data_IF_764949354292
#
_entry.id   IF_764949354292
#
_cell.length_a   1.000
_cell.length_b   1.000
_cell.length_c   1.000
_cell.angle_alpha   90.00
_cell.angle_beta   90.00
_cell.angle_gamma   90.00
#
_symmetry.space_group_name_H-M   'P 1'
#
loop_
_entity.id
_entity.type
_entity.pdbx_description
1 polymer ?
#
# COMPACT_ATOMS: atom_id res chain seq x y z
N UNK A 1 -0.52 -36.53 41.29
CA UNK A 1 0.09 -35.31 41.32
C UNK A 1 0.16 -34.94 39.74
N UNK A 2 -0.64 -34.13 39.22
CA UNK A 2 -0.58 -33.59 37.86
C UNK A 2 0.23 -32.71 37.48
N UNK A 3 1.08 -33.54 36.31
CA UNK A 3 2.47 -32.29 35.71
C UNK A 3 2.19 -30.95 35.15
N UNK A 4 3.01 -29.75 36.01
CA UNK A 4 2.75 -28.39 35.85
C UNK A 4 2.27 -28.28 34.00
N UNK A 5 1.40 -27.86 33.67
CA UNK A 5 0.85 -27.66 32.07
C UNK A 5 2.31 -26.46 31.68
N UNK A 6 3.08 -26.96 30.94
CA UNK A 6 4.06 -26.26 30.03
C UNK A 6 3.28 -25.10 29.34
N UNK A 7 3.17 -23.55 30.04
CA UNK A 7 2.96 -22.39 29.69
C UNK A 7 3.63 -21.97 29.01
N UNK A 8 4.53 -22.49 28.32
CA UNK A 8 5.77 -21.96 27.17
C UNK A 8 5.23 -21.98 25.94
N UNK A 9 4.20 -22.90 25.53
CA UNK A 9 3.97 -23.52 23.92
C UNK A 9 2.78 -22.46 23.68
N UNK A 10 2.18 -22.03 24.75
CA UNK A 10 0.75 -20.61 24.45
C UNK A 10 1.53 -19.56 24.31
N UNK A 11 1.66 -18.63 23.13
CA UNK A 11 1.63 -17.48 23.06
C UNK A 11 0.40 -17.17 23.21
N UNK A 12 0.22 -16.40 24.23
CA UNK A 12 -1.25 -15.52 24.41
C UNK A 12 -1.47 -14.87 23.65
N UNK A 13 -2.82 -14.83 23.13
CA UNK A 13 -3.32 -13.75 22.09
C UNK A 13 -3.04 -12.18 22.63
N UNK A 14 -2.07 -11.53 21.64
CA UNK A 14 -2.09 -10.36 21.76
C UNK A 14 -3.10 -9.34 21.44
N UNK A 15 -2.54 -8.29 21.34
CA UNK A 15 -3.72 -6.97 21.04
C UNK A 15 -3.53 -7.00 19.50
N UNK A 16 -5.08 -6.66 18.75
CA UNK A 16 -5.00 -6.84 17.80
C UNK A 16 -5.39 -5.67 17.18
N UNK A 17 -4.62 -5.12 16.67
CA UNK A 17 -4.59 -3.19 15.88
C UNK A 17 -5.53 -2.99 14.72
N UNK A 18 -5.41 -4.00 13.93
CA UNK A 18 -6.33 -4.18 12.79
C UNK A 18 -7.58 -3.32 12.79
N UNK A 19 -8.88 -3.69 13.18
CA UNK A 19 -9.85 -2.62 13.42
C UNK A 19 -9.45 -0.99 13.73
N UNK A 20 -8.78 -0.69 14.44
CA UNK A 20 -8.47 1.03 15.27
C UNK A 20 -7.46 1.12 14.13
N UNK A 21 -6.56 0.73 12.86
CA UNK A 21 -5.81 0.98 11.41
C UNK A 21 -7.50 1.27 10.56
N UNK A 22 -8.04 0.43 10.41
CA UNK A 22 -9.13 0.43 9.03
C UNK A 22 -9.89 1.41 9.23
N UNK A 23 -10.02 1.78 10.32
CA UNK A 23 -10.60 3.66 10.68
C UNK A 23 -9.57 4.82 10.44
N UNK A 24 -8.41 4.65 10.35
CA UNK A 24 -7.40 5.58 9.48
C UNK A 24 -7.63 5.50 8.37
N UNK A 25 -7.39 4.50 7.30
CA UNK A 25 -8.10 4.23 5.68
C UNK A 25 -9.30 4.88 5.18
N UNK A 26 -10.31 4.59 5.87
CA UNK A 26 -11.76 4.62 5.80
C UNK A 26 -12.09 6.09 5.95
N UNK A 27 -11.09 6.92 6.63
CA UNK A 27 -11.31 8.49 7.14
C UNK A 27 -10.91 9.44 5.79
N UNK A 28 -9.16 8.53 5.33
CA UNK A 28 -8.43 9.49 4.23
C UNK A 28 -9.74 9.09 3.01
N UNK A 29 -10.20 7.63 2.77
CA UNK A 29 -10.67 7.27 1.68
C UNK A 29 -12.23 8.73 1.31
N UNK A 30 -13.02 8.74 3.17
CA UNK A 30 -14.21 9.62 2.48
C UNK A 30 -13.87 10.65 2.72
N UNK A 31 -12.73 10.71 2.97
CA UNK A 31 -11.93 12.35 2.91
C UNK A 31 -11.82 12.51 0.97
N UNK A 32 -10.74 11.69 0.72
CA UNK A 32 -10.45 11.84 -0.48
C UNK A 32 -11.63 11.78 -1.71
N UNK A 33 -12.63 10.86 -1.30
CA UNK A 33 -13.68 10.81 -1.86
C UNK A 33 -14.46 12.02 -2.34
N UNK A 34 -14.50 12.90 -1.95
CA UNK A 34 -15.42 14.07 -2.04
C UNK A 34 -14.96 14.61 -3.23
N UNK A 35 -13.68 14.15 -3.40
CA UNK A 35 -13.07 14.75 -4.71
C UNK A 35 -12.79 14.20 -5.57
N UNK A 36 -12.95 13.13 -5.74
CA UNK A 36 -13.37 12.23 -6.80
C UNK A 36 -14.05 13.12 -8.46
N UNK A 37 -13.25 12.96 -9.17
CA UNK A 37 -13.53 13.66 -10.87
C UNK A 37 -13.82 14.63 -10.37
N UNK A 38 -13.25 15.61 -9.56
CA UNK A 38 -13.07 16.72 -9.81
C UNK A 38 -11.94 17.47 -10.36
N UNK A 39 -10.66 17.02 -10.59
CA UNK A 39 -9.43 17.48 -11.57
C UNK A 39 -8.44 17.72 -10.65
N UNK A 40 -8.77 18.01 -9.09
CA UNK A 40 -7.84 18.42 -7.93
C UNK A 40 -6.96 17.16 -7.34
N UNK A 41 -5.79 16.99 -8.15
CA UNK A 41 -4.78 15.92 -7.06
C UNK A 41 -4.64 16.47 -6.00
N UNK A 42 -4.06 17.78 -5.63
CA UNK A 42 -3.62 18.20 -4.28
C UNK A 42 -4.36 18.48 -2.98
N UNK A 43 -5.52 19.08 -3.61
CA UNK A 43 -6.95 18.94 -2.69
C UNK A 43 -7.44 17.82 -1.98
N UNK A 44 -7.72 16.42 -3.06
CA UNK A 44 -8.27 15.20 -2.36
C UNK A 44 -7.28 14.74 -1.54
N UNK A 45 -5.79 14.92 -1.55
CA UNK A 45 -4.88 13.99 -1.20
C UNK A 45 -4.88 15.11 0.10
N UNK A 46 -4.86 16.19 0.28
CA UNK A 46 -4.69 17.09 1.42
C UNK A 46 -5.53 16.66 2.03
N UNK A 47 -6.77 16.18 1.83
CA UNK A 47 -8.02 16.16 2.51
C UNK A 47 -7.84 14.53 3.27
N UNK A 48 -7.33 13.57 2.80
CA UNK A 48 -7.09 12.45 2.79
C UNK A 48 -6.23 12.49 4.08
N UNK A 49 -5.13 13.37 3.91
CA UNK A 49 -3.62 13.19 4.91
C UNK A 49 -4.52 14.06 6.09
N UNK A 50 -5.49 15.12 6.15
CA UNK A 50 -5.54 15.68 7.62
C UNK A 50 -6.55 14.79 8.11
N UNK A 51 -7.69 13.91 7.47
CA UNK A 51 -8.46 12.96 8.23
C UNK A 51 -7.72 12.05 8.32
N UNK A 52 -6.57 11.42 8.10
CA UNK A 52 -5.63 10.67 8.54
C UNK A 52 -4.96 10.56 9.55
N UNK A 53 -4.14 11.98 9.81
CA UNK A 53 -3.83 12.00 11.01
C UNK A 53 -4.45 12.41 12.21
N UNK A 54 -5.60 12.62 11.83
CA UNK A 54 -6.36 13.14 12.94
C UNK A 54 -7.01 11.44 13.68
N UNK A 55 -7.19 10.70 12.66
CA UNK A 55 -7.81 9.33 13.27
C UNK A 55 -6.62 8.47 14.16
N UNK A 56 -5.29 8.57 13.28
CA UNK A 56 -4.17 8.15 14.13
C UNK A 56 -3.63 8.16 14.94
N UNK A 57 -3.99 9.27 15.66
CA UNK A 57 -3.85 10.21 17.05
C UNK A 57 -4.37 9.21 17.93
N UNK A 58 -5.47 8.63 17.46
CA UNK A 58 -6.42 7.88 18.39
C UNK A 58 -5.65 6.33 18.94
N UNK A 59 -4.91 5.74 18.05
CA UNK A 59 -4.84 4.17 17.90
C UNK A 59 -3.61 4.00 19.07
N UNK A 60 -4.00 3.13 19.72
CA UNK A 60 -3.05 2.84 20.69
C UNK A 60 -1.75 2.15 20.40
N UNK A 61 -0.65 3.23 20.21
CA UNK A 61 0.66 2.83 19.49
C UNK A 61 1.68 3.94 19.78
N UNK A 62 2.90 3.72 20.10
CA UNK A 62 3.93 4.39 19.64
C UNK A 62 4.28 4.40 18.53
N UNK A 63 3.93 4.88 17.14
CA UNK A 63 4.05 4.80 16.11
C UNK A 63 5.02 6.32 15.59
N UNK A 64 6.00 6.08 14.55
CA UNK A 64 7.32 6.82 13.94
C UNK A 64 6.75 6.58 12.35
N UNK A 65 6.34 7.74 11.98
CA UNK A 65 6.33 7.96 10.44
C UNK A 65 7.17 7.23 9.52
N UNK A 66 7.92 6.23 8.60
CA UNK A 66 8.77 6.31 8.01
C UNK A 66 8.73 5.74 6.62
N UNK A 67 7.23 6.43 6.27
CA UNK A 67 6.77 6.70 4.79
C UNK A 67 5.40 7.36 4.61
N UNK A 68 5.51 8.54 4.62
CA UNK A 68 4.58 9.66 4.41
C UNK A 68 4.80 10.50 3.22
N UNK A 69 4.24 11.64 3.95
CA UNK A 69 3.84 13.21 2.70
C UNK A 69 5.30 13.73 2.28
N UNK A 70 6.44 12.88 2.85
CA UNK A 70 7.49 13.74 2.51
C UNK A 70 8.66 13.99 3.83
N UNK A 71 9.14 14.63 3.43
CA UNK A 71 10.04 15.65 4.59
C UNK A 71 9.70 16.76 5.19
N UNK A 72 10.02 16.73 6.81
CA UNK A 72 8.98 17.88 7.38
C UNK A 72 9.35 19.09 7.26
N UNK A 73 10.12 19.48 6.05
CA UNK A 73 10.44 21.15 6.03
C UNK A 73 8.97 21.13 4.67
N UNK A 74 8.73 19.79 3.92
CA UNK A 74 7.67 19.97 2.56
C UNK A 74 6.59 19.40 2.97
N UNK A 75 6.12 18.65 4.37
CA UNK A 75 5.08 18.04 5.21
C UNK A 75 4.71 18.90 6.30
N UNK A 76 3.81 19.35 6.53
CA UNK A 76 3.41 19.78 7.75
C UNK A 76 2.51 18.70 8.10
N UNK A 77 2.30 17.89 8.15
CA UNK A 77 1.57 16.65 9.18
C UNK A 77 2.11 15.19 8.18
N UNK A 78 2.15 14.14 8.70
CA UNK A 78 2.51 12.57 8.16
C UNK A 78 3.90 12.59 7.15
N UNK A 79 4.95 13.94 8.12
CA UNK A 79 6.15 13.55 7.55
C UNK A 79 7.15 12.21 8.10
N UNK A 80 7.92 11.96 7.65
CA UNK A 80 8.99 11.17 7.82
C UNK A 80 9.62 11.24 8.92
N UNK A 81 9.81 10.71 9.94
CA UNK A 81 9.99 10.99 11.39
C UNK A 81 8.68 11.44 12.61
N UNK A 82 7.97 11.73 12.15
CA UNK A 82 6.53 12.21 13.22
C UNK A 82 6.33 11.27 13.94
N UNK A 83 6.48 11.64 14.94
CA UNK A 83 5.20 10.42 16.16
C UNK A 83 3.63 10.35 15.95
N UNK A 84 3.27 9.37 15.71
CA UNK A 84 1.75 9.40 15.80
C UNK A 84 1.11 8.02 16.51
N UNK A 85 0.15 7.94 17.03
CA UNK A 85 -0.67 6.91 17.78
C UNK A 85 -0.64 8.01 19.06
N UNK A 86 -1.24 7.29 20.00
CA UNK A 86 -1.70 8.09 21.49
C UNK A 86 -0.93 7.78 22.15
N UNK A 87 0.61 7.18 21.99
CA UNK A 87 1.48 7.47 22.98
C UNK A 87 1.39 6.08 24.18
N UNK A 88 0.50 5.28 23.63
CA UNK A 88 0.67 4.22 24.29
C UNK A 88 0.66 2.75 23.46
N UNK A 89 0.86 1.49 24.25
CA UNK A 89 0.66 0.28 22.93
C UNK A 89 2.44 -0.06 22.68
N UNK A 90 2.34 -0.49 21.95
CA UNK A 90 3.46 -1.22 20.99
C UNK A 90 4.65 0.11 20.41
N UNK A 91 6.39 -0.06 20.44
CA UNK A 91 6.41 0.68 19.16
C UNK A 91 6.52 0.26 17.98
N UNK A 92 6.21 0.97 17.29
CA UNK A 92 5.72 0.91 15.54
C UNK A 92 6.64 1.62 14.53
N UNK A 93 6.60 1.51 13.26
CA UNK A 93 7.39 2.17 12.21
C UNK A 93 5.54 1.98 11.62
N UNK A 94 5.44 3.56 10.67
CA UNK A 94 4.20 3.49 10.25
C UNK A 94 4.49 3.81 9.26
N UNK A 95 3.89 3.33 8.31
CA UNK A 95 4.04 3.66 6.63
C UNK A 95 2.50 4.01 6.38
N UNK A 96 2.09 5.34 5.21
CA UNK A 96 0.91 6.13 4.73
C UNK A 96 1.01 6.28 3.23
N UNK A 97 0.34 6.06 2.76
CA UNK A 97 -0.12 7.09 1.40
C UNK A 97 -1.78 7.39 1.63
N UNK A 98 -1.92 8.76 2.05
CA UNK A 98 -3.85 8.76 1.40
C UNK A 98 -4.19 8.60 0.81
N UNK A 99 -3.59 8.94 -0.65
CA UNK A 99 -4.28 8.26 -2.03
C UNK A 99 -3.33 7.41 -3.00
N UNK A 100 -3.12 6.23 -2.65
CA UNK A 100 -1.97 5.65 -3.86
C UNK A 100 -3.06 5.59 -5.60
N UNK A 101 -2.82 6.59 -6.35
CA UNK A 101 -3.29 7.25 -7.35
C UNK A 101 -4.52 7.92 -7.32
N UNK A 102 -3.48 9.39 -7.09
CA UNK A 102 -4.29 10.95 -7.10
C UNK A 102 -4.87 10.60 -8.47
N UNK A 103 -3.67 10.44 -9.53
CA UNK A 103 -4.28 10.73 -10.92
C UNK A 103 -5.66 9.82 -11.06
N UNK A 104 -5.79 8.97 -10.38
CA UNK A 104 -6.88 8.11 -10.91
C UNK A 104 -7.70 9.30 -10.16
N UNK A 105 -8.07 8.89 -8.84
CA UNK A 105 -9.39 10.16 -7.74
C UNK A 105 -9.39 11.56 -8.80
N UNK A 106 -8.80 11.99 -8.63
CA UNK A 106 -9.17 13.20 -9.55
C UNK A 106 -9.43 13.17 -11.02
N UNK A 107 -9.49 11.72 -11.77
CA UNK A 107 -9.70 11.97 -13.01
C UNK A 107 -11.58 11.17 -13.01
N UNK A 108 -11.58 10.61 -11.47
CA UNK A 108 -12.72 9.86 -11.71
C UNK A 108 -12.31 8.47 -12.27
N UNK A 109 -11.07 8.01 -12.05
CA UNK A 109 -10.64 6.35 -12.74
C UNK A 109 -10.67 5.18 -11.36
N UNK A 110 -11.05 4.37 -12.08
CA UNK A 110 -10.81 3.06 -11.11
C UNK A 110 -9.31 2.75 -10.51
N UNK A 111 -9.67 2.73 -9.01
CA UNK A 111 -8.04 1.90 -8.76
C UNK A 111 -7.38 2.59 -7.43
N UNK A 112 -8.29 3.47 -7.41
CA UNK A 112 -7.76 4.69 -6.13
C UNK A 112 -7.96 3.87 -5.05
N UNK A 113 -6.85 3.70 -3.89
CA UNK A 113 -7.17 3.75 -2.69
C UNK A 113 -6.19 4.15 -1.59
N UNK A 114 -7.06 4.40 -0.27
CA UNK A 114 -5.87 5.18 0.65
C UNK A 114 -5.33 3.55 1.66
N UNK A 115 -4.06 3.59 1.87
CA UNK A 115 -3.89 2.70 2.65
C UNK A 115 -2.48 3.25 3.88
N UNK A 116 -2.24 1.99 4.50
CA UNK A 116 -1.50 2.11 5.71
C UNK A 116 -0.62 0.90 5.88
N UNK A 117 0.37 0.56 6.69
CA UNK A 117 0.97 -0.22 6.99
C UNK A 117 1.64 0.00 7.94
N UNK A 118 1.75 -1.22 9.35
CA UNK A 118 2.34 -0.77 10.65
C UNK A 118 3.49 -1.96 10.89
N UNK A 119 4.27 -1.92 11.21
CA UNK A 119 5.38 -3.08 11.25
C UNK A 119 6.20 -2.65 13.28
N UNK A 120 6.52 -3.78 13.40
CA UNK A 120 7.76 -3.11 14.90
C UNK A 120 8.48 -2.34 14.38
N UNK A 121 9.25 -1.23 15.66
CA UNK A 121 10.16 -0.32 15.24
C UNK A 121 11.20 -0.66 14.54
N UNK A 122 12.16 0.04 14.02
CA UNK A 122 12.58 -0.74 12.95
C UNK A 122 13.15 -1.76 11.75
N UNK A 123 11.21 -1.82 11.65
CA UNK A 123 11.59 -3.25 11.10
C UNK A 123 11.39 -2.77 9.31
N UNK A 124 10.78 -1.41 8.94
CA UNK A 124 10.30 -0.87 7.79
C UNK A 124 11.83 -0.43 7.05
N UNK A 125 12.43 -0.70 5.85
CA UNK A 125 13.24 0.14 4.92
C UNK A 125 13.37 1.38 4.81
N UNK A 126 14.51 2.08 4.82
CA UNK A 126 14.12 3.76 5.05
C UNK A 126 13.85 4.03 3.45
N UNK A 127 13.47 4.52 2.98
CA UNK A 127 13.07 5.01 1.31
C UNK A 127 13.90 6.49 1.12
N UNK A 128 14.56 7.55 2.02
CA UNK A 128 14.75 8.35 1.75
C UNK A 128 15.64 8.78 1.21
N UNK A 129 17.20 7.83 0.72
CA UNK A 129 18.39 8.30 -0.31
C UNK A 129 17.43 7.90 -1.78
N UNK A 130 16.68 6.74 -2.27
CA UNK A 130 15.95 6.64 -3.46
C UNK A 130 14.59 6.87 -3.87
N UNK A 131 14.25 7.47 -4.66
CA UNK A 131 13.06 7.54 -5.21
C UNK A 131 11.89 6.64 -6.21
N UNK A 132 12.74 5.74 -6.76
CA UNK A 132 12.37 4.42 -7.27
C UNK A 132 13.28 3.39 -7.03
N UNK A 133 12.26 2.33 -7.35
CA UNK A 133 12.52 0.71 -7.17
C UNK A 133 12.33 0.09 -8.94
N UNK A 134 12.97 -0.66 -8.87
CA UNK A 134 12.64 -1.96 -10.08
C UNK A 134 12.25 -2.78 -8.96
N UNK A 135 11.11 -3.54 -9.31
CA UNK A 135 10.31 -4.45 -8.68
C UNK A 135 9.62 -5.35 -9.31
N UNK A 136 9.19 -6.52 -9.12
CA UNK A 136 8.65 -7.45 -9.33
C UNK A 136 8.07 -8.52 -7.85
N UNK A 137 6.70 -8.68 -8.14
CA UNK A 137 5.92 -9.06 -7.17
C UNK A 137 5.05 -10.25 -7.44
N UNK A 138 4.82 -11.29 -6.78
CA UNK A 138 3.74 -12.20 -7.04
C UNK A 138 2.74 -12.91 -5.62
N UNK A 139 1.75 -14.05 -5.98
CA UNK A 139 1.44 -14.35 -4.91
C UNK A 139 2.15 -15.29 -4.33
N UNK A 140 1.48 -16.16 -3.44
CA UNK A 140 1.83 -17.23 -2.47
C UNK A 140 2.42 -18.12 -3.61
N UNK A 141 1.92 -18.70 -4.27
CA UNK A 141 1.65 -19.72 -5.25
C UNK A 141 3.36 -19.41 -6.08
N UNK A 142 3.48 -18.29 -6.11
CA UNK A 142 4.69 -18.35 -6.92
C UNK A 142 6.00 -17.77 -6.22
N UNK A 143 5.73 -17.42 -5.22
CA UNK A 143 6.81 -16.69 -4.10
C UNK A 143 8.03 -16.81 -4.47
N UNK A 144 8.81 -18.33 -4.62
CA UNK A 144 10.32 -18.82 -4.86
C UNK A 144 10.62 -18.86 -6.32
N UNK A 145 9.41 -18.66 -7.28
CA UNK A 145 9.72 -18.18 -8.71
C UNK A 145 10.71 -17.18 -9.47
N UNK A 146 10.34 -16.03 -8.67
CA UNK A 146 10.51 -15.03 -9.18
C UNK A 146 12.53 -14.55 -9.01
N UNK A 147 13.03 -13.67 -9.87
CA UNK A 147 14.08 -13.73 -9.96
C UNK A 147 14.17 -11.87 -10.66
N UNK A 148 14.26 -10.95 -10.10
CA UNK A 148 14.45 -9.38 -10.24
C UNK A 148 15.80 -9.26 -11.54
N UNK A 149 16.95 -10.26 -11.08
CA UNK A 149 17.86 -10.34 -12.03
C UNK A 149 17.81 -11.14 -13.78
N UNK A 150 16.92 -12.23 -13.73
CA UNK A 150 16.73 -12.73 -15.02
C UNK A 150 15.72 -12.34 -15.78
N UNK A 151 15.51 -12.67 -16.83
CA UNK A 151 15.05 -11.66 -18.12
C UNK A 151 13.49 -11.76 -17.90
N UNK A 152 12.26 -10.62 -18.12
CA UNK A 152 11.61 -11.14 -17.81
C UNK A 152 10.38 -12.49 -18.31
N UNK A 153 10.77 -12.42 -19.78
CA UNK A 153 10.81 -14.11 -20.10
C UNK A 153 10.57 -15.22 -19.70
N UNK A 154 11.89 -15.00 -18.68
CA UNK A 154 11.84 -16.16 -17.44
C UNK A 154 11.37 -16.32 -16.58
N UNK A 155 11.35 -14.92 -15.80
CA UNK A 155 10.18 -14.96 -14.74
C UNK A 155 8.79 -15.26 -15.18
N UNK A 156 8.11 -15.06 -16.26
CA UNK A 156 6.87 -15.39 -16.93
C UNK A 156 6.95 -16.63 -16.61
N UNK A 157 7.78 -17.24 -17.68
CA UNK A 157 8.23 -18.96 -17.70
C UNK A 157 7.82 -19.72 -16.14
N UNK A 158 8.46 -18.67 -15.28
CA UNK A 158 8.18 -19.65 -13.80
C UNK A 158 7.84 -19.30 -13.40
N UNK A 159 6.72 -18.18 -13.33
CA UNK A 159 5.28 -17.98 -12.71
C UNK A 159 4.50 -19.15 -12.95
N UNK A 160 4.35 -18.95 -14.62
CA UNK A 160 3.33 -19.84 -15.18
C UNK A 160 3.59 -21.83 -14.99
N UNK A 161 4.61 -21.66 -14.58
CA UNK A 161 5.03 -23.28 -14.18
C UNK A 161 4.78 -23.28 -12.66
N UNK A 162 4.52 -22.81 -11.76
CA UNK A 162 4.60 -22.89 -10.50
C UNK A 162 2.79 -22.80 -10.43
N UNK A 163 2.16 -21.86 -10.95
CA UNK A 163 0.51 -21.77 -10.91
C UNK A 163 -0.08 -22.42 -11.83
N UNK A 164 1.12 -23.77 -12.57
CA UNK A 164 0.77 -24.70 -13.37
C UNK A 164 -0.87 -24.61 -14.55
N UNK A 165 -0.35 -23.27 -14.98
CA UNK A 165 -0.58 -22.54 -16.07
C UNK A 165 -0.02 -22.33 -17.27
N UNK A 166 -1.05 -21.82 -18.66
CA UNK A 166 0.06 -21.71 -19.90
C UNK A 166 0.78 -20.06 -19.52
N UNK A 167 1.71 -20.18 -20.28
CA UNK A 167 1.89 -18.78 -20.07
C UNK A 167 1.17 -17.76 -21.08
N UNK A 168 0.18 -17.70 -22.09
CA UNK A 168 -0.50 -17.24 -22.45
C UNK A 168 -2.24 -16.63 -21.24
N UNK A 169 -2.08 -17.86 -20.36
CA UNK A 169 -3.38 -17.22 -19.60
C UNK A 169 -2.75 -16.70 -18.64
N UNK A 170 -1.27 -16.03 -18.16
CA UNK A 170 -0.65 -15.37 -17.15
C UNK A 170 -1.25 -13.81 -17.46
N UNK A 171 -1.82 -12.92 -16.36
CA UNK A 171 -1.75 -11.17 -17.19
C UNK A 171 -0.83 -10.77 -15.72
N UNK A 172 0.15 -10.01 -16.85
CA UNK A 172 1.33 -8.97 -15.67
C UNK A 172 0.80 -7.77 -15.74
N UNK A 173 0.81 -7.03 -14.61
CA UNK A 173 0.25 -5.99 -14.52
C UNK A 173 2.13 -5.07 -14.38
N UNK A 174 1.31 -3.92 -15.41
CA UNK A 174 2.83 -2.77 -15.47
C UNK A 174 1.89 -1.52 -15.64
N UNK A 175 2.60 -0.67 -15.13
CA UNK A 175 2.69 1.09 -14.70
C UNK A 175 2.82 1.24 -16.14
N UNK A 176 1.61 1.64 -16.74
CA UNK A 176 1.47 2.95 -18.17
C UNK A 176 2.88 3.89 -18.23
N UNK A 177 3.95 3.88 -18.50
CA UNK A 177 4.71 4.93 -18.00
C UNK A 177 6.17 4.92 -19.64
N UNK A 178 6.53 5.50 -20.19
CA UNK A 178 7.25 5.58 -21.67
C UNK A 178 8.55 4.73 -20.72
N UNK A 179 9.10 5.33 -19.61
CA UNK A 179 10.11 3.92 -19.31
C UNK A 179 9.72 2.22 -19.53
N UNK A 180 8.49 1.74 -18.99
CA UNK A 180 8.47 0.69 -19.07
C UNK A 180 7.98 0.29 -20.95
N UNK A 181 8.13 1.04 -21.87
CA UNK A 181 8.26 0.85 -23.37
C UNK A 181 8.38 -0.42 -23.67
N UNK A 182 9.89 -0.68 -23.66
CA UNK A 182 10.85 -2.25 -23.90
C UNK A 182 10.16 -3.17 -23.00
N UNK A 183 10.18 -2.78 -22.01
CA UNK A 183 9.29 -4.24 -20.85
C UNK A 183 7.89 -4.59 -21.64
N UNK A 184 7.32 -3.67 -21.83
CA UNK A 184 5.66 -3.68 -22.39
C UNK A 184 6.22 -5.01 -23.46
N UNK A 185 6.61 -4.07 -24.96
CA UNK A 185 7.55 -5.08 -25.58
C UNK A 185 7.94 -6.58 -25.27
N UNK A 186 8.57 -6.89 -24.34
CA UNK A 186 8.91 -8.23 -24.25
C UNK A 186 8.27 -8.97 -23.61
N UNK A 187 7.09 -8.43 -22.76
CA UNK A 187 5.86 -9.78 -22.25
C UNK A 187 5.03 -9.78 -23.20
N UNK A 188 4.74 -8.69 -24.04
CA UNK A 188 4.36 -9.23 -25.75
C UNK A 188 4.55 -10.17 -26.02
N UNK A 189 5.75 -9.79 -26.52
CA UNK A 189 6.75 -11.50 -27.18
C UNK A 189 6.51 -12.85 -26.41
N UNK A 190 6.21 -12.76 -24.89
CA UNK A 190 6.18 -13.86 -24.39
C UNK A 190 4.60 -14.71 -24.97
N UNK A 191 3.47 -13.81 -25.54
CA UNK A 191 1.89 -14.41 -25.61
C UNK A 191 1.57 -14.39 -24.20
N UNK A 192 1.96 -13.45 -23.09
CA UNK A 192 1.38 -13.45 -21.66
C UNK A 192 0.79 -11.93 -22.46
N UNK A 193 -0.64 -11.78 -21.13
CA UNK A 193 -1.62 -10.72 -21.53
C UNK A 193 -1.06 -9.61 -20.31
N UNK A 194 -1.50 -8.32 -21.06
CA UNK A 194 -0.95 -7.09 -19.70
C UNK A 194 -2.15 -6.83 -19.51
N UNK A 195 -2.01 -6.08 -18.31
CA UNK A 195 -2.98 -5.12 -17.72
C UNK A 195 -2.01 -3.82 -17.29
N UNK A 196 -2.30 -2.99 -18.01
CA UNK A 196 -1.93 -1.68 -17.88
C UNK A 196 -2.67 -0.56 -16.99
N UNK A 197 -1.87 -0.06 -15.76
CA UNK A 197 -2.49 0.63 -15.00
C UNK A 197 -1.41 2.25 -15.03
N UNK A 198 -2.54 2.78 -15.08
CA UNK A 198 -1.96 4.22 -15.30
C UNK A 198 -1.45 4.83 -13.70
N UNK A 199 -1.77 4.01 -13.06
CA UNK A 199 -1.52 4.59 -11.04
C UNK A 199 -1.59 3.71 -10.16
N UNK A 200 -0.67 3.66 -9.20
CA UNK A 200 -1.79 2.79 -8.02
C UNK A 200 -0.92 1.57 -8.34
N UNK A 201 0.41 1.56 -7.93
CA UNK A 201 1.02 0.09 -8.18
C UNK A 201 0.90 -1.09 -6.64
N UNK A 202 0.88 -0.12 -5.56
CA UNK A 202 0.14 -1.13 -4.27
C UNK A 202 -0.77 -1.60 -4.72
N UNK A 203 -1.67 -1.20 -4.85
CA UNK A 203 -3.00 -2.32 -5.42
C UNK A 203 -2.32 -2.90 -6.98
N UNK A 204 -1.94 -3.05 -7.07
CA UNK A 204 -1.86 -4.06 -8.68
C UNK A 204 -0.67 -5.16 -7.66
N UNK A 205 0.47 -4.95 -7.52
CA UNK A 205 0.94 -5.49 -6.12
C UNK A 205 0.16 -6.64 -5.07
N UNK A 206 -0.75 -6.04 -4.90
CA UNK A 206 -2.28 -6.67 -3.89
C UNK A 206 -3.01 -7.49 -4.89
N UNK A 207 -3.13 -7.26 -6.12
CA UNK A 207 -3.78 -7.65 -7.18
C UNK A 207 -2.70 -9.26 -7.97
N UNK A 208 -1.54 -8.75 -7.61
CA UNK A 208 -0.47 -9.80 -8.35
C UNK A 208 -0.74 -11.49 -7.24
N UNK A 209 -0.70 -10.66 -5.93
CA UNK A 209 -1.19 -12.04 -4.44
C UNK A 209 -2.53 -12.78 -4.20
N UNK A 210 -3.56 -12.04 -4.99
CA UNK A 210 -4.96 -12.38 -5.01
C UNK A 210 -5.54 -13.41 -6.28
N UNK A 211 -5.48 -14.96 -5.65
CA UNK A 211 -6.02 -15.96 -7.46
C UNK A 211 -7.37 -15.22 -7.87
N UNK A 212 -8.41 -14.69 -6.97
CA UNK A 212 -9.45 -13.67 -7.41
C UNK A 212 -9.18 -12.66 -8.53
N UNK A 213 -8.12 -11.87 -8.53
CA UNK A 213 -8.20 -10.71 -9.50
C UNK A 213 -7.22 -10.99 -10.92
N UNK A 214 -7.30 -12.42 -11.56
CA UNK A 214 -6.86 -12.65 -12.55
C UNK A 214 -5.59 -11.83 -12.93
N UNK A 215 -4.63 -11.19 -11.75
CA UNK A 215 -3.43 -10.64 -12.12
C UNK A 215 -2.45 -11.57 -11.64
N UNK A 216 -1.05 -12.07 -12.36
CA UNK A 216 -0.69 -12.96 -11.62
C UNK A 216 1.03 -12.34 -10.95
N UNK A 217 1.23 -11.23 -12.12
CA UNK A 217 2.69 -10.99 -11.50
C UNK A 217 2.29 -9.45 -11.87
N UNK A 218 3.34 -8.19 -10.69
CA UNK A 218 3.40 -6.94 -11.15
C UNK A 218 4.97 -6.68 -11.62
N UNK A 219 5.04 -5.77 -12.65
CA UNK A 219 6.72 -5.92 -12.61
C UNK A 219 6.68 -4.06 -12.82
N UNK A 220 8.05 -3.78 -12.86
CA UNK A 220 8.29 -2.14 -13.13
C UNK A 220 8.87 -1.27 -12.33
N UNK A 221 9.54 -0.44 -12.63
CA UNK A 221 10.00 0.66 -11.94
C UNK A 221 8.75 1.70 -11.28
N UNK A 222 8.59 2.05 -9.77
CA UNK A 222 7.49 2.54 -9.30
C UNK A 222 8.53 3.13 -8.21
N UNK A 223 7.55 4.15 -7.01
CA UNK A 223 8.08 4.31 -5.71
C UNK A 223 8.55 3.76 -4.56
N UNK A 224 9.56 4.15 -4.23
CA UNK A 224 9.91 3.10 -3.73
C UNK A 224 9.32 3.07 -2.22
N UNK A 225 8.58 4.11 -1.58
CA UNK A 225 7.23 4.10 -0.82
C UNK A 225 6.68 3.47 -0.99
N UNK A 226 5.80 3.55 -2.03
CA UNK A 226 4.98 2.37 -2.74
C UNK A 226 5.08 0.68 -2.47
N UNK A 227 6.61 0.92 -3.26
CA UNK A 227 7.12 -0.72 -3.14
C UNK A 227 7.30 -0.98 -1.37
N UNK A 228 7.45 -0.12 -0.75
CA UNK A 228 7.66 -0.84 1.25
C UNK A 228 6.67 -1.11 1.66
N UNK A 229 5.52 -0.36 1.25
CA UNK A 229 3.90 -0.23 1.46
C UNK A 229 3.53 -1.94 0.66
N UNK A 230 3.69 -2.47 -0.05
CA UNK A 230 3.05 -2.87 -0.90
C UNK A 230 4.09 -4.39 -0.32
N UNK A 231 5.26 -4.50 -0.23
CA UNK A 231 6.22 -5.41 0.53
C UNK A 231 5.31 -5.63 1.83
N UNK A 232 4.81 -5.18 2.52
CA UNK A 232 4.20 -5.03 3.82
C UNK A 232 2.97 -6.20 3.78
N UNK A 233 1.75 -5.57 2.09
CA UNK A 233 0.90 -6.24 2.10
C UNK A 233 1.58 -7.93 1.50
N UNK A 234 2.22 -8.13 1.06
CA UNK A 234 2.94 -9.67 0.38
C UNK A 234 3.50 -10.00 1.91
N UNK A 235 4.27 -9.77 2.74
CA UNK A 235 4.15 -10.08 4.20
C UNK A 235 2.92 -10.73 4.38
N UNK A 236 2.15 -9.75 4.53
CA UNK A 236 0.84 -10.47 5.39
C UNK A 236 -0.12 -11.53 4.48
N UNK A 237 0.05 -11.66 3.24
CA UNK A 237 -0.37 -12.70 2.47
C UNK A 237 0.59 -13.71 2.00
N UNK A 238 1.90 -13.97 2.59
CA UNK A 238 2.62 -14.93 2.06
C UNK A 238 3.10 -14.97 0.74
N UNK A 239 3.05 -13.47 -0.41
CA UNK A 239 3.52 -13.79 -1.47
C UNK A 239 5.34 -13.47 -1.34
N UNK A 240 5.50 -13.29 -2.56
CA UNK A 240 6.93 -12.33 -2.65
C UNK A 240 7.24 -11.20 -3.50
N UNK A 241 8.07 -10.43 -3.10
CA UNK A 241 8.50 -8.78 -3.70
C UNK A 241 9.77 -8.77 -3.53
N UNK A 242 10.66 -9.06 -4.82
CA UNK A 242 11.81 -8.51 -5.18
C UNK A 242 12.43 -6.75 -5.23
N UNK A 243 13.13 -6.48 -5.15
CA UNK A 243 13.28 -5.09 -5.60
C UNK A 243 14.66 -4.49 -5.82
N UNK A 244 14.86 -3.24 -6.52
CA UNK A 244 16.55 -3.03 -6.81
C UNK A 244 16.68 -1.53 -6.73
N UNK A 245 17.05 -0.57 -6.05
CA UNK A 245 17.00 0.76 -6.09
C UNK A 245 17.59 1.37 -7.09
N UNK A 246 16.71 2.47 -7.76
CA UNK A 246 16.84 3.07 -9.22
C UNK A 246 16.84 4.41 -9.35
N UNK A 247 17.97 4.81 -8.62
CA UNK A 247 18.50 5.94 -8.86
C UNK A 247 18.12 7.29 -9.99
N UNK A 248 17.82 7.95 -10.09
CA UNK A 248 17.26 8.87 -11.42
C UNK A 248 18.17 9.78 -12.33
N UNK A 249 19.34 9.50 -11.13
CA UNK A 249 20.51 10.46 -11.61
C UNK A 249 21.60 10.20 -10.58
N UNK A 250 22.94 11.28 -11.33
CA UNK A 250 24.01 10.92 -10.11
C UNK A 250 24.17 11.68 -8.78
N UNK A 251 23.07 12.47 -8.24
CA UNK A 251 23.20 13.00 -7.05
C UNK A 251 22.19 12.16 -6.51
N UNK A 252 21.04 11.72 -6.52
CA UNK A 252 20.41 10.73 -6.14
C UNK A 252 21.05 9.19 -5.70
N UNK A 253 22.46 8.78 -6.92
CA UNK A 253 23.14 7.40 -6.70
C UNK A 253 23.90 8.26 -5.57
N UNK A 254 24.44 8.97 -5.82
CA UNK A 254 25.33 9.66 -4.61
C UNK A 254 24.84 9.34 -3.21
N UNK A 255 23.82 10.22 -3.49
CA UNK A 255 23.13 10.52 -1.38
C UNK A 255 22.28 9.36 -1.28
N UNK A 256 22.54 8.02 -1.94
CA UNK A 256 21.89 6.45 -1.73
C UNK A 256 23.47 5.77 -1.22
N UNK A 257 24.52 6.06 -1.51
CA UNK A 257 25.53 5.64 -1.52
C UNK A 257 26.17 6.01 0.19
N UNK A 258 25.99 7.42 0.20
CA UNK A 258 26.36 8.31 1.08
C UNK A 258 25.46 7.62 2.59
N UNK A 259 24.28 7.82 2.31
CA UNK A 259 23.31 6.87 3.24
C UNK A 259 23.93 5.06 3.54
N UNK A 260 25.07 4.65 2.73
CA UNK A 260 25.28 3.42 3.23
C UNK A 260 24.62 2.16 2.06
N UNK A 261 23.66 2.94 1.34
CA UNK A 261 23.13 1.63 0.39
C UNK A 261 23.87 0.95 -0.84
N UNK A 262 23.77 0.02 -0.85
CA UNK A 262 24.19 -0.69 -1.93
C UNK A 262 23.29 -0.86 -2.93
N UNK A 263 23.38 -0.40 -4.17
CA UNK A 263 22.62 -0.26 -5.49
C UNK A 263 22.66 -1.67 -6.17
N UNK A 264 23.49 -2.39 -6.21
CA UNK A 264 23.24 -3.46 -6.96
C UNK A 264 22.54 -4.47 -5.96
N UNK A 265 22.41 -4.25 -4.56
CA UNK A 265 21.87 -5.81 -3.43
C UNK A 265 20.16 -5.46 -4.10
N UNK A 266 19.59 -7.08 -4.47
CA UNK A 266 18.61 -7.13 -4.55
C UNK A 266 17.70 -7.26 -2.69
N UNK A 267 16.59 -6.41 -3.00
CA UNK A 267 15.67 -6.17 -1.88
C UNK A 267 14.74 -7.03 -1.79
N UNK A 268 14.87 -8.11 -0.94
CA UNK A 268 13.76 -9.35 -0.64
C UNK A 268 12.14 -8.60 0.64
N UNK A 269 11.56 -9.23 0.10
CA UNK A 269 10.30 -8.78 0.98
C UNK A 269 10.60 -8.64 2.31
N UNK A 270 11.66 -9.07 3.13
CA UNK A 270 11.80 -9.51 4.32
C UNK A 270 12.89 -8.65 4.91
N UNK A 271 13.69 -8.06 3.45
CA UNK A 271 14.70 -6.74 3.41
C UNK A 271 13.99 -5.62 3.67
N UNK A 272 12.44 -5.24 3.03
CA UNK A 272 12.28 -4.30 2.78
C UNK A 272 11.16 -4.42 3.94
N UNK A 273 10.81 -5.02 4.59
CA UNK A 273 9.77 -5.27 5.88
C UNK A 273 9.96 -6.55 6.78
N UNK A 274 10.42 -6.57 7.54
CA UNK A 274 10.92 -7.01 8.49
C UNK A 274 10.28 -7.54 9.69
N UNK A 275 10.00 -8.59 10.20
CA UNK A 275 9.29 -9.16 11.52
C UNK A 275 8.38 -9.49 11.27
N UNK A 276 7.99 -10.26 12.29
CA UNK A 276 6.63 -11.17 12.35
C UNK A 276 5.27 -10.75 12.69
N UNK A 277 5.21 -9.34 13.16
CA UNK A 277 4.20 -8.92 13.40
C UNK A 277 3.37 -7.65 12.56
N UNK A 278 3.24 -7.77 11.01
CA UNK A 278 3.04 -6.47 10.00
C UNK A 278 1.88 -6.89 10.34
N UNK A 279 0.98 -5.43 10.09
CA UNK A 279 -0.37 -4.92 9.69
C UNK A 279 -0.31 -4.77 8.54
N UNK A 280 -1.41 -4.54 7.23
CA UNK A 280 -1.71 -3.58 6.22
C UNK A 280 -2.99 -3.55 6.02
N UNK A 281 -3.70 -2.55 6.17
CA UNK A 281 -5.25 -2.09 5.37
C UNK A 281 -4.98 -1.31 4.41
N UNK A 282 -6.09 -0.97 3.30
CA UNK A 282 -6.37 -0.26 2.19
C UNK A 282 -8.01 0.21 2.48
N UNK A 283 -8.37 1.55 1.84
CA UNK A 283 -9.91 1.27 1.57
C UNK A 283 -10.00 2.19 0.28
N UNK A 284 -10.86 1.37 -0.47
CA UNK A 284 -11.18 2.05 -1.66
C UNK A 284 -11.78 3.38 -1.74
N UNK A 285 -10.81 4.31 -2.65
CA UNK A 285 -11.39 5.78 -2.86
C UNK A 285 -12.15 6.13 -4.17
N UNK A 286 -11.75 4.96 -4.86
CA UNK A 286 -12.79 4.90 -6.42
C UNK A 286 -12.83 3.77 -6.22
N UNK A 287 -13.77 2.96 -7.30
CA UNK A 287 -14.29 1.48 -7.40
C UNK A 287 -13.45 1.24 -7.91
N UNK A 288 -12.75 -0.39 -7.91
CA UNK A 288 -11.55 -1.10 -8.18
C UNK A 288 -11.82 -2.13 -8.05
N UNK A 289 -10.79 -3.28 -8.86
CA UNK A 289 -10.61 -4.59 -8.51
C UNK A 289 -10.47 -5.32 -7.36
N UNK A 290 -9.72 -4.16 -6.52
CA UNK A 290 -9.72 -5.15 -5.03
C UNK A 290 -10.31 -4.46 -4.64
N UNK A 291 -10.90 -3.03 -4.55
CA UNK A 291 -12.01 -3.03 -3.23
C UNK A 291 -13.10 -1.83 -4.20
N UNK A 292 -14.38 -1.50 -3.53
CA UNK A 292 -15.08 -0.73 -4.17
C UNK A 292 -14.80 0.50 -3.40
N UNK A 293 -15.09 1.57 -3.87
CA UNK A 293 -14.82 3.27 -3.08
C UNK A 293 -16.43 3.44 -2.45
N UNK A 294 -16.06 4.60 -2.29
CA UNK A 294 -16.73 5.37 -1.37
C UNK A 294 -18.11 5.70 -1.91
N UNK A 295 -19.00 5.52 -1.26
CA UNK A 295 -20.09 5.40 -1.90
C UNK A 295 -20.96 6.44 -0.90
N UNK A 296 -21.56 7.60 -0.93
CA UNK A 296 -22.07 8.62 0.06
C UNK A 296 -23.72 8.12 -0.15
N UNK A 297 -24.62 8.37 0.79
CA UNK A 297 -25.89 8.79 0.69
C UNK A 297 -26.64 9.83 1.67
N UNK A 298 -27.91 10.06 1.52
CA UNK A 298 -28.48 11.25 2.32
C UNK A 298 -28.13 10.95 3.81
N UNK A 299 -27.06 11.63 4.44
CA UNK A 299 -26.29 11.18 6.00
C UNK A 299 -25.81 10.25 6.15
N UNK A 300 -25.08 9.57 4.84
CA UNK A 300 -24.12 8.16 5.24
C UNK A 300 -22.82 8.24 4.27
N UNK A 301 -21.70 7.54 4.39
CA UNK A 301 -20.88 6.61 3.61
C UNK A 301 -21.10 5.34 3.73
N UNK A 302 -20.51 5.03 2.82
CA UNK A 302 -20.59 3.33 2.58
C UNK A 302 -19.10 3.12 2.13
N UNK A 303 -18.37 2.48 3.14
CA UNK A 303 -16.57 2.20 2.69
C UNK A 303 -16.37 0.16 2.72
N UNK A 304 -15.70 0.07 1.76
CA UNK A 304 -14.84 -0.98 1.62
C UNK A 304 -13.90 -1.53 1.76
N UNK A 305 -13.09 -2.24 3.00
CA UNK A 305 -11.60 -1.88 3.42
C UNK A 305 -11.40 -3.54 3.22
N UNK A 306 -10.12 -3.55 3.25
CA UNK A 306 -9.20 -5.01 3.23
C UNK A 306 -7.97 -4.81 4.34
N UNK A 307 -8.17 -5.94 5.45
CA UNK A 307 -7.06 -5.18 6.87
C UNK A 307 -6.36 -6.59 6.78
N UNK A 308 -5.24 -6.85 6.99
CA UNK A 308 -4.63 -8.21 7.04
C UNK A 308 -3.68 -8.13 8.38
N UNK A 309 -2.63 -9.20 8.51
CA UNK A 309 -1.89 -9.29 9.77
C UNK A 309 -0.75 -10.57 9.49
N UNK A 310 -0.04 -10.22 9.24
CA UNK A 310 1.40 -11.25 8.89
C UNK A 310 0.95 -12.36 9.91
N UNK A 311 1.31 -11.96 11.03
CA UNK A 311 1.34 -12.82 12.52
C UNK A 311 0.24 -14.21 12.52
N UNK A 312 -1.02 -13.49 11.71
CA UNK A 312 -2.25 -14.86 11.85
C UNK A 312 -2.45 -15.49 10.29
N UNK A 313 -1.53 -14.58 9.43
CA UNK A 313 -1.91 -14.74 7.77
C UNK A 313 -3.37 -14.69 7.79
N UNK A 314 -3.84 -13.66 8.66
CA UNK A 314 -5.54 -13.14 8.27
C UNK A 314 -5.98 -12.46 7.51
N UNK A 315 -6.53 -12.25 6.61
CA UNK A 315 -7.13 -11.48 5.28
C UNK A 315 -8.62 -11.03 5.86
N UNK A 316 -9.21 -9.95 6.14
CA UNK A 316 -10.81 -9.30 5.87
C UNK A 316 -10.65 -8.41 4.97
N UNK A 317 -11.66 -8.64 4.58
CA UNK A 317 -12.24 -7.34 3.83
C UNK A 317 -13.61 -6.91 4.52
N UNK A 318 -13.82 -5.37 4.88
CA UNK A 318 -15.17 -5.21 5.81
C UNK A 318 -15.88 -4.10 5.37
N UNK A 319 -16.97 -4.54 5.17
CA UNK A 319 -17.99 -2.85 4.50
C UNK A 319 -18.81 -2.77 5.78
N UNK A 320 -18.86 -1.16 5.78
CA UNK A 320 -18.75 -0.57 6.52
C UNK A 320 -19.75 0.77 6.64
N UNK A 321 -20.98 1.08 7.10
CA UNK A 321 -21.86 1.93 7.30
C UNK A 321 -21.68 3.04 7.77
N UNK A 322 -21.34 4.46 7.40
CA UNK A 322 -20.67 5.38 8.21
C UNK A 322 -21.93 6.39 8.57
N UNK A 323 -22.38 6.90 9.74
CA UNK A 323 -23.29 7.99 9.84
C UNK A 323 -22.28 9.15 10.12
N UNK A 324 -22.53 10.31 9.16
CA UNK A 324 -21.29 11.07 8.94
C UNK A 324 -22.02 12.60 9.79
N UNK A 325 -23.28 12.82 10.53
CA UNK A 325 -23.30 13.09 11.71
C UNK A 325 -22.91 12.78 12.92
N UNK A 326 -22.48 11.51 13.06
CA UNK A 326 -22.01 10.81 13.92
C UNK A 326 -20.57 11.14 14.55
N UNK A 327 -20.26 10.59 12.97
CA UNK A 327 -18.21 10.78 13.05
C UNK A 327 -17.94 12.26 13.14
N UNK A 328 -18.51 12.95 12.37
CA UNK A 328 -18.75 14.60 12.96
C UNK A 328 -18.50 14.89 14.49
N UNK A 329 -19.33 14.42 15.29
CA UNK A 329 -19.19 14.83 16.63
C UNK A 329 -18.22 14.15 17.52
N UNK A 330 -17.80 12.54 16.97
CA UNK A 330 -16.86 11.94 17.58
C UNK A 330 -15.40 12.41 17.38
N UNK A 331 -15.22 12.65 15.63
CA UNK A 331 -14.18 12.65 15.57
C UNK A 331 -13.58 14.12 14.87
N UNK A 332 -14.41 14.97 15.11
CA UNK A 332 -14.38 16.26 14.68
C UNK A 332 -14.03 16.54 13.13
N UNK A 333 -14.32 15.45 12.66
CA UNK A 333 -13.75 15.44 10.87
C UNK A 333 -14.92 15.71 10.03
N UNK A 334 -15.12 16.72 9.03
CA UNK A 334 -16.66 17.23 8.64
C UNK A 334 -16.11 16.53 6.94
N UNK A 335 -16.68 15.03 7.20
CA UNK A 335 -16.98 14.57 5.57
C UNK A 335 -17.94 14.91 4.87
N UNK A 336 -18.96 15.62 5.02
CA UNK A 336 -19.96 16.08 4.28
C UNK A 336 -19.24 16.73 2.63
N UNK A 337 -18.22 17.46 2.77
CA UNK A 337 -18.06 18.08 1.47
C UNK A 337 -18.50 19.71 1.84
N UNK A 338 -17.38 20.64 1.68
CA UNK A 338 -18.48 21.66 2.21
C UNK A 338 -19.73 22.69 0.45
N UNK A 339 -20.53 22.52 0.93
CA UNK A 339 -21.35 22.84 -0.05
C UNK A 339 -20.91 24.44 -0.90
N UNK A 340 -19.92 25.53 0.23
CA UNK A 340 -19.50 26.12 -0.20
C UNK A 340 -18.04 26.44 -1.05
N UNK A 341 -17.38 25.01 -1.08
CA UNK A 341 -16.26 25.61 -1.63
C UNK A 341 -16.12 25.84 -3.26
N UNK A 342 -15.72 26.80 -3.59
CA UNK A 342 -15.31 27.51 -4.78
C UNK A 342 -15.29 26.92 -6.25
N UNK A 343 -16.30 26.34 -7.14
CA UNK A 343 -16.38 25.86 -8.02
C UNK A 343 -14.53 26.44 -8.66
N UNK A 344 -13.55 25.01 -9.09
CA UNK A 344 -12.88 25.19 -10.17
C UNK A 344 -12.40 26.57 -11.10
N UNK A 345 -11.56 27.28 -10.86
CA UNK A 345 -11.66 28.56 -11.94
C UNK A 345 -11.08 27.89 -13.40
N UNK A 346 -11.94 28.66 -14.33
CA UNK A 346 -11.85 27.57 -15.63
C UNK A 346 -10.43 27.62 -16.34
#
# INVERSE_FOLDING_TARGET
MTAPLDTTLYMRPDRNLALELVRVTEAGAMAAGRWVGRGDKEGGDGAAVDAMRQLVSSVSMRGVVVIGEGEKDEAPILYNGEEVGNGLGPHCDFAVDPVDGTTLMAKGMPNAISVLAVAERGAMFDPSAVFYMEKIAVGPDAADSIDITAPISENIRRVAKAKKSAVSDLTVCILDRPRHAELIAHVRETGARIRLISDGDVAGAIAAARPESGTDLLIGTGGTPEGIIAAAAMRCMGGALQARLAPTDDAERQKAIDAGHDLDRILSTNDLVSGDNVFFTATGVTDGDLLRGVRYSSGGAHTQSIVMRSKSGTVRVIEAYHRLDKLREYASIDFRGDDNAPAPMP
#
